data_IF_693553528981
#
_entry.id   IF_693553528981
#
_cell.length_a   1.000
_cell.length_b   1.000
_cell.length_c   1.000
_cell.angle_alpha   90.00
_cell.angle_beta   90.00
_cell.angle_gamma   90.00
#
_symmetry.space_group_name_H-M   'P 1'
#
loop_
_entity.id
_entity.type
_entity.pdbx_description
1 polymer ?
#
# COMPACT_ATOMS: atom_id res chain seq x y z
N UNK A 1 6.95 9.24 11.81
CA UNK A 1 6.68 9.94 10.98
C UNK A 1 5.62 10.90 12.27
N UNK A 2 4.67 10.20 12.98
CA UNK A 2 3.95 11.94 13.66
C UNK A 2 5.00 12.80 14.92
N UNK A 3 5.72 11.68 15.09
CA UNK A 3 6.87 12.10 16.16
C UNK A 3 7.67 13.34 15.59
N UNK A 4 8.03 13.52 14.38
CA UNK A 4 8.98 14.08 13.60
C UNK A 4 7.98 15.22 12.97
N UNK A 5 7.43 14.88 12.25
CA UNK A 5 5.96 15.93 11.22
C UNK A 5 4.69 16.40 11.88
N UNK A 6 4.68 15.71 13.21
CA UNK A 6 3.22 16.08 13.62
C UNK A 6 2.23 15.19 12.86
N UNK A 7 0.95 16.01 13.13
CA UNK A 7 -0.06 15.16 12.44
C UNK A 7 -0.58 14.32 11.39
N UNK A 8 -0.67 13.47 11.01
CA UNK A 8 -0.96 12.96 9.75
C UNK A 8 -2.08 12.93 8.63
N UNK A 9 -2.07 13.04 8.05
CA UNK A 9 -3.06 12.94 6.72
C UNK A 9 -4.12 11.52 6.31
N UNK A 10 -4.76 10.74 6.96
CA UNK A 10 -4.72 9.46 6.78
C UNK A 10 -5.35 8.93 4.76
N UNK A 11 -4.60 8.33 3.97
CA UNK A 11 -4.78 8.57 2.58
C UNK A 11 -5.58 7.00 2.47
N UNK A 12 -4.81 6.18 3.42
CA UNK A 12 -4.71 4.60 2.81
C UNK A 12 -6.47 4.02 3.16
N UNK A 13 -6.12 2.38 3.38
CA UNK A 13 -7.39 2.07 4.05
C UNK A 13 -6.71 0.54 3.82
N UNK A 14 -8.02 -0.72 3.53
CA UNK A 14 -7.33 -1.73 3.46
C UNK A 14 -6.48 -2.17 3.08
N UNK A 15 -5.24 -3.21 2.60
CA UNK A 15 -4.14 -3.80 1.38
C UNK A 15 -3.46 -2.67 1.43
N UNK A 16 -3.79 -1.08 2.23
CA UNK A 16 -2.76 -0.06 1.93
C UNK A 16 -2.89 0.75 0.29
N UNK A 17 -3.95 0.77 0.42
CA UNK A 17 -4.37 1.42 -1.21
C UNK A 17 -4.87 2.91 -0.84
N UNK A 18 -4.39 3.83 -1.62
CA UNK A 18 -5.20 5.36 -1.17
C UNK A 18 -6.37 5.35 -1.25
N UNK A 19 -7.28 5.06 -1.03
CA UNK A 19 -9.32 5.47 -0.98
C UNK A 19 -9.22 6.16 -0.35
N UNK A 20 -9.04 7.44 0.05
CA UNK A 20 -9.40 8.78 0.10
C UNK A 20 -9.37 9.23 -1.60
N UNK A 21 -9.17 8.95 -2.24
CA UNK A 21 -9.08 9.13 -3.91
C UNK A 21 -8.65 10.59 -4.33
N UNK A 22 -9.37 11.28 -5.41
CA UNK A 22 -8.79 12.24 -5.83
C UNK A 22 -9.45 13.63 -4.93
N UNK A 23 -10.69 13.03 -4.89
CA UNK A 23 -11.79 14.21 -3.87
C UNK A 23 -10.47 14.39 -2.73
N UNK A 24 -10.62 13.15 -1.43
CA UNK A 24 -9.32 13.36 -0.55
C UNK A 24 -8.26 13.83 -0.65
N UNK A 25 -7.29 13.28 -1.76
CA UNK A 25 -6.13 14.53 -1.98
C UNK A 25 -6.33 15.59 -2.02
N UNK A 26 -7.28 16.16 -3.25
CA UNK A 26 -7.75 17.01 -3.38
C UNK A 26 -7.83 18.11 -1.82
N UNK A 27 -8.77 17.32 -1.26
CA UNK A 27 -9.27 18.05 0.05
C UNK A 27 -7.59 18.27 1.08
N UNK A 28 -6.60 17.37 1.31
CA UNK A 28 -5.21 17.62 1.92
C UNK A 28 -4.56 18.63 1.01
N UNK A 29 -4.82 18.84 -0.03
CA UNK A 29 -3.78 19.89 -0.55
C UNK A 29 -3.82 21.33 -0.83
N UNK A 30 -5.40 21.14 -0.24
CA UNK A 30 -5.63 22.83 0.29
C UNK A 30 -5.56 23.63 1.68
N UNK A 31 -4.80 22.10 2.32
CA UNK A 31 -4.40 22.32 3.75
C UNK A 31 -2.76 22.13 4.04
N UNK A 32 -2.23 22.07 2.82
CA UNK A 32 -0.96 22.05 2.56
C UNK A 32 -0.27 24.07 2.99
N UNK A 33 0.50 23.92 4.00
CA UNK A 33 0.90 25.24 4.12
C UNK A 33 1.78 25.98 2.94
N UNK A 34 1.71 27.34 3.22
CA UNK A 34 2.19 28.44 1.87
C UNK A 34 3.64 28.05 2.03
N UNK A 35 4.60 27.89 0.69
CA UNK A 35 5.60 27.30 0.14
C UNK A 35 5.65 25.72 0.94
N UNK A 36 4.98 25.15 1.90
CA UNK A 36 4.98 23.64 2.56
C UNK A 36 4.99 22.85 1.33
N UNK A 37 5.90 21.49 1.79
CA UNK A 37 5.78 20.18 1.03
C UNK A 37 5.11 19.49 1.35
N UNK A 38 4.61 18.22 0.40
CA UNK A 38 4.63 16.93 1.32
C UNK A 38 4.97 16.12 0.93
N UNK A 39 4.78 14.93 1.98
CA UNK A 39 5.59 13.81 2.22
C UNK A 39 4.39 13.06 2.21
N UNK A 40 4.22 12.23 1.23
CA UNK A 40 3.92 10.70 1.28
C UNK A 40 4.55 9.50 1.60
N UNK A 41 4.22 8.76 2.72
CA UNK A 41 4.62 7.67 3.34
C UNK A 41 3.49 6.61 2.91
N UNK A 42 3.81 5.69 1.43
CA UNK A 42 2.75 4.35 1.43
C UNK A 42 3.26 2.77 0.89
N UNK A 43 1.80 2.10 0.67
CA UNK A 43 2.60 0.63 0.40
C UNK A 43 1.30 -0.26 1.18
N UNK A 44 1.48 -1.47 0.85
CA UNK A 44 0.82 -2.69 1.75
C UNK A 44 1.77 -3.29 2.76
N UNK A 45 1.67 -3.86 3.52
CA UNK A 45 2.39 -4.64 4.43
C UNK A 45 1.99 -6.26 4.87
N UNK A 46 3.29 -6.56 5.01
CA UNK A 46 3.00 -7.82 5.34
C UNK A 46 3.92 -8.13 6.61
N UNK A 47 3.45 -9.46 7.02
CA UNK A 47 4.09 -10.13 8.69
C UNK A 47 4.84 -11.01 7.88
N UNK A 48 5.70 -11.36 8.75
CA UNK A 48 6.77 -12.39 8.97
C UNK A 48 6.46 -12.97 10.78
N UNK A 49 6.07 -14.53 10.62
CA UNK A 49 6.25 -15.42 12.38
C UNK A 49 7.17 -15.23 12.77
N UNK A 50 7.67 -15.73 13.94
CA UNK A 50 8.42 -15.67 15.00
C UNK A 50 9.42 -17.06 13.81
N UNK A 51 8.50 -18.35 13.17
CA UNK A 51 9.27 -19.56 12.24
C UNK A 51 9.62 -18.89 10.96
N UNK A 52 9.42 -17.82 10.43
CA UNK A 52 9.71 -17.41 9.23
C UNK A 52 8.79 -17.10 8.48
N UNK A 53 7.14 -17.74 8.67
CA UNK A 53 6.48 -18.06 7.97
C UNK A 53 6.03 -16.30 7.29
N UNK A 54 5.74 -16.10 6.70
CA UNK A 54 5.59 -14.46 5.60
C UNK A 54 3.89 -15.06 5.74
N UNK A 55 3.19 -13.57 5.79
CA UNK A 55 2.00 -13.43 6.12
C UNK A 55 1.19 -13.97 7.74
N UNK A 56 1.81 -14.13 8.45
CA UNK A 56 1.40 -14.66 9.82
C UNK A 56 1.96 -13.76 10.62
N UNK A 57 1.34 -13.46 11.37
CA UNK A 57 1.66 -12.57 13.04
C UNK A 57 0.62 -13.14 14.29
N UNK A 58 1.57 -12.89 15.53
CA UNK A 58 0.91 -13.32 16.79
C UNK A 58 0.88 -11.79 17.03
N UNK A 59 -0.33 -11.32 17.18
CA UNK A 59 -1.04 -10.42 18.16
C UNK A 59 -0.99 -10.53 19.74
N UNK A 60 -0.57 -9.38 19.83
CA UNK A 60 -0.52 -9.54 21.51
C UNK A 60 -2.00 -9.48 22.12
N UNK A 61 -2.40 -10.80 23.02
CA UNK A 61 -3.63 -10.47 23.81
C UNK A 61 -4.11 -11.62 22.63
N UNK A 62 -3.69 -12.77 21.53
CA UNK A 62 -3.67 -13.93 21.07
C UNK A 62 -2.98 -15.00 21.09
N UNK A 63 -3.34 -16.32 21.19
CA UNK A 63 -2.89 -17.53 21.60
C UNK A 63 -2.64 -18.24 19.57
N UNK A 64 -2.96 -17.85 18.60
CA UNK A 64 -3.16 -18.13 17.71
C UNK A 64 -2.58 -16.92 16.66
N UNK A 65 -1.45 -17.65 15.60
CA UNK A 65 -1.02 -16.68 14.19
C UNK A 65 -2.52 -16.29 13.26
N UNK A 66 -2.62 -15.34 12.85
CA UNK A 66 -3.26 -14.78 11.91
C UNK A 66 -2.71 -13.83 11.31
N UNK A 67 -3.75 -13.99 10.00
CA UNK A 67 -3.48 -13.18 8.54
C UNK A 67 -2.86 -11.51 8.67
N UNK A 68 -1.59 -11.42 8.04
CA UNK A 68 -1.19 -10.32 8.02
C UNK A 68 -0.62 -9.84 6.79
N UNK A 69 -0.81 -9.27 5.48
CA UNK A 69 -1.88 -8.54 5.61
C UNK A 69 -3.42 -9.30 5.31
N UNK A 70 -3.92 -9.24 6.16
CA UNK A 70 -5.74 -9.87 6.15
C UNK A 70 -6.25 -9.70 5.01
N UNK A 71 -6.34 -8.52 4.28
CA UNK A 71 -6.76 -7.89 3.45
C UNK A 71 -6.34 -8.78 1.98
N UNK A 72 -5.25 -8.61 2.08
CA UNK A 72 -4.46 -9.42 0.62
C UNK A 72 -4.69 -11.03 0.38
N UNK A 73 -4.54 -11.76 1.72
CA UNK A 73 -4.74 -12.74 1.85
C UNK A 73 -6.02 -13.38 1.80
N UNK A 74 -6.97 -12.72 2.30
CA UNK A 74 -8.26 -12.97 1.92
C UNK A 74 -8.26 -13.19 0.71
N UNK A 75 -8.37 -11.23 -0.42
CA UNK A 75 -8.20 -11.58 -2.19
C UNK A 75 -7.84 -12.38 -2.67
N UNK A 76 -6.87 -13.28 -2.13
CA UNK A 76 -5.78 -14.37 -2.88
C UNK A 76 -6.98 -15.93 -2.81
N UNK A 77 -7.67 -15.61 -1.22
CA UNK A 77 -7.68 -17.02 -1.00
C UNK A 77 -9.27 -16.35 -2.07
N UNK A 78 -10.10 -15.72 -2.31
CA UNK A 78 -11.21 -15.58 -2.63
C UNK A 78 -11.04 -16.26 -4.22
N UNK A 79 -9.78 -15.55 -4.73
CA UNK A 79 -9.32 -16.04 -6.40
C UNK A 79 -9.10 -17.45 -6.15
N UNK A 80 -8.25 -18.21 -5.46
CA UNK A 80 -8.31 -19.22 -5.33
C UNK A 80 -9.67 -20.48 -5.45
N UNK A 81 -10.38 -19.89 -4.71
CA UNK A 81 -11.72 -20.41 -4.93
C UNK A 81 -12.67 -19.95 -5.87
N UNK A 82 -12.40 -18.90 -6.36
CA UNK A 82 -13.54 -18.72 -7.44
C UNK A 82 -14.51 -17.78 -6.87
N UNK A 83 -14.09 -16.72 -5.89
CA UNK A 83 -15.50 -15.90 -5.19
C UNK A 83 -14.72 -15.11 -5.41
N UNK A 84 -14.60 -14.13 -6.67
CA UNK A 84 -14.07 -13.24 -6.99
C UNK A 84 -15.33 -13.27 -8.41
N UNK A 85 -16.20 -12.22 -9.03
CA UNK A 85 -16.25 -12.21 -10.09
C UNK A 85 -15.66 -11.19 -11.11
N UNK A 86 -15.69 -11.25 -12.55
CA UNK A 86 -14.48 -11.02 -13.35
C UNK A 86 -14.91 -9.87 -14.06
N UNK A 87 -16.02 -9.62 -13.64
CA UNK A 87 -16.75 -8.19 -14.04
C UNK A 87 -17.51 -7.42 -13.35
N UNK A 88 -17.36 -6.00 -13.50
CA UNK A 88 -18.30 -5.35 -12.79
C UNK A 88 -19.66 -4.75 -13.63
N UNK A 89 -20.14 -5.70 -14.59
CA UNK A 89 -21.54 -5.88 -15.44
C UNK A 89 -21.95 -6.86 -14.70
N UNK A 90 -21.91 -7.97 -14.28
CA UNK A 90 -22.37 -9.15 -13.69
C UNK A 90 -23.53 -8.78 -12.13
N UNK A 91 -23.54 -7.25 -11.92
CA UNK A 91 -23.64 -6.75 -10.29
C UNK A 91 -23.14 -7.47 -9.21
N UNK A 92 -22.64 -6.65 -8.26
CA UNK A 92 -22.28 -5.40 -7.83
C UNK A 92 -20.75 -5.16 -7.23
N UNK A 93 -20.23 -4.23 -7.31
CA UNK A 93 -19.28 -3.54 -6.32
C UNK A 93 -19.73 -4.02 -5.15
N UNK A 94 -19.94 -4.60 -3.96
CA UNK A 94 -20.49 -4.91 -3.29
C UNK A 94 -20.70 -3.56 -2.53
N UNK A 95 -21.49 -2.89 -1.74
CA UNK A 95 -20.75 -1.48 -1.49
C UNK A 95 -20.98 -1.24 -0.30
N UNK A 96 -20.62 -2.37 0.46
CA UNK A 96 -20.69 -2.15 2.52
C UNK A 96 -19.33 -3.11 1.83
N UNK A 97 -18.75 -3.68 0.88
CA UNK A 97 -17.26 -4.21 0.80
C UNK A 97 -16.73 -3.53 -0.47
N UNK A 98 -16.75 -2.16 -0.34
CA UNK A 98 -15.82 -1.82 -1.86
C UNK A 98 -14.88 -2.05 -1.98
N UNK A 99 -14.26 -1.39 -1.13
CA UNK A 99 -12.55 -1.75 -0.85
C UNK A 99 -12.10 -3.07 -1.15
N UNK A 100 -12.62 -3.81 -0.13
CA UNK A 100 -12.07 -5.39 -0.48
C UNK A 100 -12.53 -5.89 -1.87
N UNK A 101 -13.83 -5.57 -2.78
CA UNK A 101 -14.15 -5.72 -4.07
C UNK A 101 -13.09 -5.08 -4.80
N UNK A 102 -12.74 -4.43 -4.39
CA UNK A 102 -11.65 -3.32 -5.37
C UNK A 102 -10.26 -4.38 -5.38
N UNK A 103 -9.62 -4.77 -4.43
CA UNK A 103 -8.62 -5.50 -4.35
C UNK A 103 -8.73 -6.89 -4.70
N UNK A 104 -9.74 -7.37 -4.36
CA UNK A 104 -10.13 -8.77 -4.83
C UNK A 104 -9.88 -8.83 -6.41
N UNK A 105 -10.52 -7.76 -7.52
CA UNK A 105 -10.17 -7.98 -8.74
C UNK A 105 -9.04 -7.57 -9.03
N UNK A 106 -7.74 -6.70 -8.51
CA UNK A 106 -6.62 -5.96 -8.74
C UNK A 106 -6.24 -7.48 -8.75
N UNK A 107 -5.98 -8.32 -7.52
CA UNK A 107 -5.31 -9.48 -7.18
C UNK A 107 -5.86 -10.85 -8.43
N UNK A 108 -7.83 -10.52 -8.96
CA UNK A 108 -7.80 -11.69 -9.87
C UNK A 108 -6.64 -11.33 -11.45
N UNK A 109 -6.84 -10.42 -11.58
CA UNK A 109 -5.80 -9.71 -12.64
C UNK A 109 -4.43 -10.26 -12.86
N UNK A 110 -4.00 -10.49 -11.60
CA UNK A 110 -2.46 -11.08 -11.47
C UNK A 110 -2.45 -11.90 -10.84
N UNK A 111 -3.62 -13.38 -10.43
CA UNK A 111 -3.56 -14.56 -9.86
C UNK A 111 -3.22 -15.13 -10.39
N UNK A 112 -3.08 -16.10 -11.63
CA UNK A 112 -1.65 -16.68 -12.22
C UNK A 112 -0.66 -16.53 -12.40
N UNK A 113 0.28 -15.05 -12.19
CA UNK A 113 1.68 -14.78 -11.92
C UNK A 113 1.94 -14.80 -10.27
N UNK A 114 0.68 -14.68 -9.51
CA UNK A 114 0.91 -15.17 -7.92
C UNK A 114 1.07 -16.36 -7.89
N UNK A 115 0.35 -17.14 -8.04
CA UNK A 115 0.29 -18.73 -8.22
C UNK A 115 1.72 -19.40 -8.47
N UNK A 116 1.90 -18.49 -9.71
CA UNK A 116 3.47 -19.24 -10.34
C UNK A 116 4.92 -19.31 -10.22
N UNK A 117 4.25 -18.17 -8.64
CA UNK A 117 5.59 -17.41 -7.92
C UNK A 117 6.32 -18.81 -7.13
N UNK A 118 7.67 -19.22 -7.03
CA UNK A 118 8.04 -20.00 -5.89
C UNK A 118 7.73 -19.31 -4.34
N UNK A 119 7.46 -18.06 -3.74
CA UNK A 119 7.12 -17.33 -3.22
C UNK A 119 5.68 -16.42 -2.74
N UNK A 120 4.60 -17.48 -3.19
CA UNK A 120 3.05 -16.87 -3.62
C UNK A 120 2.93 -15.52 -2.87
N UNK A 121 3.43 -15.91 -1.63
CA UNK A 121 2.79 -14.39 -0.28
C UNK A 121 4.02 -13.50 -0.98
N UNK A 122 4.96 -13.76 -1.20
CA UNK A 122 5.77 -12.25 -1.26
C UNK A 122 5.23 -11.86 -2.55
N UNK A 123 5.15 -12.84 -3.55
CA UNK A 123 4.85 -11.99 -4.82
C UNK A 123 3.38 -11.06 -4.94
N UNK A 124 2.39 -11.86 -3.90
CA UNK A 124 1.66 -10.99 -3.72
C UNK A 124 1.58 -10.06 -2.76
N UNK A 125 2.63 -9.70 -2.17
CA UNK A 125 2.68 -8.48 -1.63
C UNK A 125 3.71 -7.10 -2.77
N UNK A 126 4.13 -7.69 -3.33
CA UNK A 126 4.76 -7.25 -4.64
C UNK A 126 4.16 -6.42 -5.73
N UNK A 127 2.72 -7.66 -5.95
CA UNK A 127 1.68 -7.14 -7.13
C UNK A 127 0.82 -6.23 -6.18
N UNK A 128 0.83 -6.43 -4.85
CA UNK A 128 0.22 -5.47 -4.27
C UNK A 128 0.57 -3.85 -4.27
N UNK A 129 2.35 -4.02 -4.31
CA UNK A 129 2.47 -2.55 -4.23
C UNK A 129 2.43 -2.30 -5.59
N UNK A 130 2.80 -3.10 -6.91
CA UNK A 130 2.33 -2.19 -8.10
C UNK A 130 1.08 -1.86 -8.16
N UNK A 131 -0.24 -1.96 -7.54
CA UNK A 131 -1.82 -1.97 -7.64
C UNK A 131 -2.06 -0.47 -6.41
N UNK A 132 -1.00 -0.22 -5.52
CA UNK A 132 -1.34 0.65 -4.30
C UNK A 132 -0.42 1.71 -5.37
N UNK A 133 0.60 1.67 -5.70
CA UNK A 133 1.44 3.15 -6.32
C UNK A 133 0.73 3.48 -7.24
N UNK A 134 0.11 2.65 -8.38
CA UNK A 134 -0.30 3.01 -9.60
C UNK A 134 -1.51 3.26 -9.22
N UNK A 135 -2.17 3.16 -8.36
CA UNK A 135 -3.60 3.79 -7.57
C UNK A 135 -2.81 5.44 -6.90
N UNK A 136 -1.64 5.33 -6.09
CA UNK A 136 -1.18 6.40 -6.15
C UNK A 136 -0.99 7.73 -6.70
N UNK A 137 -0.27 7.06 -7.89
CA UNK A 137 -0.17 8.39 -8.85
C UNK A 137 -1.04 8.39 -9.70
N UNK A 138 -2.03 8.13 -10.14
CA UNK A 138 -3.47 8.57 -10.36
C UNK A 138 -4.37 9.66 -9.56
N UNK A 139 -3.91 9.36 -8.80
CA UNK A 139 -4.58 10.93 -7.43
C UNK A 139 -4.17 12.11 -7.05
N UNK A 140 -2.48 11.65 -7.11
CA UNK A 140 -1.94 12.67 -6.71
C UNK A 140 -1.64 13.68 -7.63
N UNK A 141 -0.98 14.95 -7.47
CA UNK A 141 -1.13 16.28 -8.06
C UNK A 141 -0.02 17.39 -7.37
N UNK A 142 0.64 18.04 -8.06
CA UNK A 142 1.46 19.32 -7.21
C UNK A 142 0.52 20.41 -7.36
N UNK A 143 -0.77 20.32 -7.81
CA UNK A 143 -0.94 21.48 -7.50
C UNK A 143 -2.05 21.95 -6.46
N UNK A 144 -0.85 22.42 -5.65
CA UNK A 144 -0.63 22.99 -4.15
C UNK A 144 -0.26 24.17 -3.49
N UNK A 145 0.55 24.86 -4.68
CA UNK A 145 1.56 25.89 -4.48
C UNK A 145 2.87 25.57 -5.34
N UNK A 146 3.77 26.38 -4.70
CA UNK A 146 5.45 26.16 -5.13
C UNK A 146 6.28 24.88 -4.63
N UNK A 147 5.43 23.88 -3.66
CA UNK A 147 5.69 23.14 -2.71
C UNK A 147 6.02 22.00 -3.92
N UNK A 148 6.89 20.84 -3.00
CA UNK A 148 7.26 19.70 -3.76
C UNK A 148 6.37 18.13 -2.98
N UNK A 149 5.94 17.29 -4.21
CA UNK A 149 5.50 16.61 -3.50
C UNK A 149 6.24 14.85 -3.80
N UNK A 150 7.08 14.74 -2.60
CA UNK A 150 7.84 13.88 -1.98
C UNK A 150 6.72 12.55 -1.67
N UNK A 151 7.57 11.32 -2.45
CA UNK A 151 6.75 10.06 -2.51
C UNK A 151 7.92 8.88 -1.68
N UNK A 152 7.57 8.32 -0.78
CA UNK A 152 8.32 7.14 -0.50
C UNK A 152 7.20 5.75 -0.56
N UNK A 153 7.68 5.10 -1.28
CA UNK A 153 6.64 3.79 -1.41
C UNK A 153 7.42 2.33 -1.16
N UNK A 154 6.79 1.84 -0.65
CA UNK A 154 7.69 0.10 -0.56
C UNK A 154 6.66 -0.68 0.40
N UNK A 155 7.24 -1.67 1.05
CA UNK A 155 6.74 -2.90 1.81
C UNK A 155 7.10 -2.25 3.13
N UNK A 156 5.84 -2.34 3.96
CA UNK A 156 5.74 -2.36 5.52
C UNK A 156 5.87 -4.01 5.44
N UNK A 157 7.21 -4.54 7.04
CA UNK A 157 7.14 -5.61 7.36
C UNK A 157 7.07 -5.81 8.77
N UNK A 158 6.03 -6.26 9.34
CA UNK A 158 5.54 -6.48 10.64
C UNK A 158 6.55 -7.68 10.99
N UNK A 159 7.66 -7.50 12.41
CA UNK A 159 8.22 -8.41 12.63
C UNK A 159 7.45 -8.92 14.26
N UNK A 160 7.72 -10.26 14.63
CA UNK A 160 7.22 -11.01 15.91
C UNK A 160 8.25 -9.85 16.76
N UNK A 161 7.97 -9.98 18.19
CA UNK A 161 8.64 -9.86 18.91
C UNK A 161 9.99 -10.77 19.18
N UNK A 162 11.09 -10.16 19.79
CA UNK A 162 11.54 -8.89 19.86
C UNK A 162 12.10 -7.71 18.81
N UNK A 163 11.52 -8.63 17.53
CA UNK A 163 12.64 -7.80 16.49
C UNK A 163 11.38 -6.30 16.05
N UNK A 164 12.18 -5.49 15.33
CA UNK A 164 11.76 -4.30 15.04
C UNK A 164 10.83 -4.52 13.75
N UNK A 165 10.50 -3.59 13.61
CA UNK A 165 9.38 -3.56 12.56
C UNK A 165 10.20 -2.89 11.12
N UNK A 166 10.27 -3.12 10.08
CA UNK A 166 10.83 -2.63 8.59
C UNK A 166 10.15 -2.33 7.95
N UNK A 167 11.16 -1.44 6.85
CA UNK A 167 10.28 -0.80 5.75
C UNK A 167 11.16 -1.25 4.71
N UNK A 168 10.59 -1.49 3.12
CA UNK A 168 11.19 -1.96 2.38
C UNK A 168 10.73 -1.25 1.07
N UNK A 169 11.89 0.17 0.70
CA UNK A 169 11.51 0.91 -0.07
C UNK A 169 11.93 0.55 -1.05
N UNK A 170 10.94 0.79 -1.98
CA UNK A 170 10.72 0.48 -4.12
C UNK A 170 10.48 1.59 -4.50
N UNK A 171 10.05 3.03 -4.38
CA UNK A 171 10.16 4.11 -4.91
C UNK A 171 10.60 4.93 -3.75
N UNK A 172 11.26 6.17 -4.35
CA UNK A 172 11.35 7.33 -3.52
C UNK A 172 11.89 8.38 -4.62
N UNK A 173 11.08 9.42 -4.57
CA UNK A 173 11.16 10.44 -5.62
C UNK A 173 10.58 11.73 -5.53
N UNK A 174 10.33 12.77 -5.91
CA UNK A 174 10.37 14.31 -5.71
C UNK A 174 9.77 14.57 -7.32
N UNK A 175 8.37 15.39 -6.62
CA UNK A 175 7.76 15.43 -7.78
C UNK A 175 7.42 17.06 -7.83
N UNK A 176 7.55 18.05 -8.47
CA UNK A 176 7.50 19.19 -8.51
C UNK A 176 7.05 19.83 -9.69
N UNK A 177 5.83 20.79 -10.09
CA UNK A 177 5.14 21.19 -11.03
C UNK A 177 5.98 21.70 -12.32
N UNK A 178 6.97 22.55 -11.84
CA UNK A 178 7.84 23.32 -12.54
C UNK A 178 9.87 22.58 -12.96
N UNK A 179 9.46 21.31 -12.37
CA UNK A 179 10.81 20.41 -12.71
C UNK A 179 10.23 19.08 -12.26
N UNK A 180 11.24 18.41 -13.98
CA UNK A 180 11.55 16.98 -13.70
C UNK A 180 11.60 16.16 -12.26
N UNK A 181 10.78 15.02 -12.37
CA UNK A 181 10.88 13.74 -11.64
C UNK A 181 11.97 13.97 -10.93
N UNK A 182 12.86 13.95 -9.61
CA UNK A 182 14.20 13.55 -9.21
C UNK A 182 14.14 12.19 -8.17
N UNK A 183 14.62 11.15 -8.85
CA UNK A 183 14.43 10.03 -8.14
C UNK A 183 15.64 9.75 -7.29
N UNK A 184 15.39 9.38 -6.16
CA UNK A 184 16.24 9.42 -4.91
C UNK A 184 16.52 8.12 -4.56
N UNK A 185 15.95 6.87 -4.93
CA UNK A 185 15.75 5.56 -4.38
C UNK A 185 17.22 5.12 -3.91
N UNK A 186 18.09 5.60 -4.51
CA UNK A 186 19.87 5.14 -4.74
C UNK A 186 19.99 5.60 -3.17
N UNK A 187 19.30 6.43 -2.10
CA UNK A 187 19.77 6.95 -0.80
C UNK A 187 19.03 5.71 0.43
N UNK A 188 18.69 4.56 -0.54
CA UNK A 188 18.71 3.34 0.36
C UNK A 188 19.58 1.75 0.35
N UNK A 189 20.63 2.51 -1.46
CA UNK A 189 21.87 1.93 -1.31
C UNK A 189 23.07 1.69 -0.01
N UNK A 190 22.96 0.14 0.46
CA UNK A 190 23.70 0.60 1.32
C UNK A 190 25.08 -0.06 0.58
N UNK A 191 26.69 1.10 1.30
CA UNK A 191 27.31 0.66 0.89
C UNK A 191 28.41 -0.78 1.66
#
# INVERSE_FOLDING_TARGET
>A
MASYWGECFPMGGIGGAPFVGKTGFGAFSAHVPDDGHVFILFGPHVAISESGEIGKHLRIGQTKHSAACGALLDALDACRHGRVRSSCADGLLDLEDMQQSWLKQCILERHDEIEAADEPIQKLCMVAYEVVRDKLLRIVHTNFGSGNLVLLGGIGINMPHPYEDHFHPLLFQVLNRDKDPHDLISAFDFE
#
